data_IF_367594500796
#
_entry.id   IF_367594500796
#
_cell.length_a   1.000
_cell.length_b   1.000
_cell.length_c   1.000
_cell.angle_alpha   90.00
_cell.angle_beta   90.00
_cell.angle_gamma   90.00
#
_symmetry.space_group_name_H-M   'P 1'
#
loop_
_entity.id
_entity.type
_entity.pdbx_description
1 polymer ?
#
# COMPACT_ATOMS: atom_id res chain seq x y z
N UNK A 1 12.44 -7.48 25.20
CA UNK A 1 10.80 -7.65 24.76
C UNK A 1 11.13 -6.33 23.82
N UNK A 2 10.85 -6.73 22.86
CA UNK A 2 11.10 -5.94 21.44
C UNK A 2 9.75 -5.03 21.26
N UNK A 3 9.53 -3.59 21.45
CA UNK A 3 8.44 -3.40 21.76
C UNK A 3 7.16 -2.81 20.11
N UNK A 4 6.50 -3.53 20.36
CA UNK A 4 5.46 -3.28 19.05
C UNK A 4 5.19 -2.45 18.49
N UNK A 5 5.20 -2.20 17.21
CA UNK A 5 4.43 -0.94 16.38
C UNK A 5 3.72 -1.40 15.56
N UNK A 6 2.70 -0.68 15.25
CA UNK A 6 2.03 -0.65 14.10
C UNK A 6 1.85 0.73 13.31
N UNK A 7 1.81 0.19 12.23
CA UNK A 7 2.18 1.13 11.15
C UNK A 7 1.69 0.94 9.51
N UNK A 8 0.68 2.15 9.65
CA UNK A 8 -0.23 2.57 8.54
C UNK A 8 0.77 2.55 7.34
N UNK A 9 1.04 1.55 6.63
CA UNK A 9 1.70 1.39 5.52
C UNK A 9 0.71 1.65 3.98
N UNK A 10 0.69 3.00 3.49
CA UNK A 10 0.07 3.30 2.24
C UNK A 10 0.47 2.84 0.77
N UNK A 11 1.98 2.22 0.70
CA UNK A 11 2.43 2.33 -0.55
C UNK A 11 3.22 3.15 -0.79
N UNK A 12 3.42 4.42 -0.19
CA UNK A 12 4.35 5.30 -0.47
C UNK A 12 5.27 5.07 0.04
N UNK A 13 6.70 6.49 -0.41
CA UNK A 13 7.95 5.93 -0.23
C UNK A 13 7.90 6.85 1.64
N UNK A 14 7.11 7.32 2.19
CA UNK A 14 6.88 7.91 3.87
C UNK A 14 7.21 7.28 4.48
N UNK A 15 5.58 6.17 4.41
CA UNK A 15 5.51 5.02 5.51
C UNK A 15 6.38 4.05 5.31
N UNK A 16 7.25 4.08 3.85
CA UNK A 16 8.19 2.44 3.61
C UNK A 16 9.52 3.06 4.37
N UNK A 17 10.06 4.20 4.67
CA UNK A 17 10.97 4.54 5.56
C UNK A 17 10.83 5.11 6.24
N UNK A 18 9.64 5.34 7.21
CA UNK A 18 9.22 4.73 8.43
C UNK A 18 9.06 3.93 8.74
N UNK A 19 9.07 2.63 8.44
CA UNK A 19 8.89 1.20 8.51
C UNK A 19 10.48 0.92 8.36
N UNK A 20 11.45 0.80 8.09
CA UNK A 20 12.94 1.31 7.74
C UNK A 20 13.65 1.11 8.85
N UNK A 21 13.31 2.51 9.34
CA UNK A 21 13.74 3.31 10.39
C UNK A 21 13.39 2.80 11.88
N UNK A 22 12.32 2.47 11.91
CA UNK A 22 11.91 1.75 13.34
C UNK A 22 12.25 -0.21 13.53
N UNK A 23 12.51 -0.29 12.48
CA UNK A 23 13.14 -1.64 12.41
C UNK A 23 14.55 -1.88 12.91
N UNK A 24 15.17 -0.65 12.31
CA UNK A 24 16.26 -0.24 12.75
C UNK A 24 16.57 -0.11 14.04
N UNK A 25 15.67 0.87 14.64
CA UNK A 25 15.37 0.60 16.35
C UNK A 25 15.23 -0.03 16.64
N UNK A 26 15.29 -1.40 16.33
CA UNK A 26 14.85 -2.39 16.85
C UNK A 26 13.12 -2.84 17.49
N UNK A 27 12.57 -1.84 16.68
CA UNK A 27 11.10 -2.27 17.23
C UNK A 27 10.46 -3.74 16.43
N UNK A 28 9.57 -4.45 16.77
CA UNK A 28 8.63 -5.61 16.06
C UNK A 28 7.67 -4.58 15.36
N UNK A 29 7.50 -4.22 13.84
CA UNK A 29 6.82 -3.46 12.97
C UNK A 29 5.65 -4.21 12.41
N UNK A 30 4.82 -4.25 12.68
CA UNK A 30 3.71 -4.45 11.69
C UNK A 30 2.90 -3.86 10.62
N UNK A 31 2.99 -3.59 9.60
CA UNK A 31 2.51 -2.96 8.30
C UNK A 31 1.10 -3.64 8.57
N UNK A 32 0.23 -2.16 8.40
CA UNK A 32 -1.06 -2.44 7.63
C UNK A 32 -1.82 -1.21 6.81
N UNK A 33 -2.36 -1.90 5.88
CA UNK A 33 -2.83 -0.93 4.71
C UNK A 33 -4.48 -0.50 4.82
N UNK A 34 -4.84 0.75 5.16
CA UNK A 34 -6.29 0.61 5.06
C UNK A 34 -6.88 0.56 3.86
N UNK A 35 -7.87 0.52 3.47
CA UNK A 35 -8.83 0.77 2.10
C UNK A 35 -9.92 1.52 2.39
N UNK A 36 -10.03 2.67 2.22
CA UNK A 36 -11.05 4.20 2.69
C UNK A 36 -11.50 4.38 1.28
N UNK A 37 -12.90 4.57 1.33
CA UNK A 37 -13.99 5.21 0.49
C UNK A 37 -13.95 4.10 -0.87
N UNK A 38 -13.61 3.03 -0.99
CA UNK A 38 -13.88 2.56 -2.00
C UNK A 38 -14.94 0.89 -2.13
N UNK A 39 -16.20 2.07 -2.26
CA UNK A 39 -17.45 1.31 -2.88
C UNK A 39 -17.50 1.69 -3.87
N UNK A 40 -17.35 0.15 -5.12
CA UNK A 40 -17.17 -0.29 -6.17
C UNK A 40 -16.48 -1.39 -6.83
N UNK A 41 -17.06 -2.63 -7.15
CA UNK A 41 -15.69 -3.40 -7.49
C UNK A 41 -15.01 -2.71 -9.05
N UNK A 42 -15.79 -2.29 -9.53
CA UNK A 42 -15.00 -1.91 -10.60
C UNK A 42 -13.34 -1.36 -11.04
N UNK A 43 -12.98 -0.63 -9.43
CA UNK A 43 -11.81 -0.11 -9.27
C UNK A 43 -11.15 -0.82 -8.62
N UNK A 44 -11.20 -2.27 -8.92
CA UNK A 44 -10.16 -3.62 -8.55
C UNK A 44 -9.74 -4.35 -9.63
N UNK A 45 -10.09 -3.95 -10.96
CA UNK A 45 -9.95 -4.60 -11.87
C UNK A 45 -8.70 -4.14 -12.05
N UNK A 46 -7.45 -5.36 -11.96
CA UNK A 46 -6.00 -5.16 -12.52
C UNK A 46 -6.39 -5.96 -14.09
N UNK A 47 -6.09 -5.16 -15.31
CA UNK A 47 -5.42 -5.93 -16.45
C UNK A 47 -4.35 -6.59 -16.54
N UNK A 48 -4.41 -7.93 -16.20
CA UNK A 48 -3.25 -9.08 -16.40
C UNK A 48 -2.52 -9.08 -17.57
N UNK A 49 -3.03 -7.95 -18.75
CA UNK A 49 -2.13 -8.52 -19.84
C UNK A 49 -0.87 -7.24 -20.21
N UNK A 50 -0.66 -6.31 -19.11
CA UNK A 50 0.40 -4.80 -19.67
C UNK A 50 1.49 -5.19 -18.67
N UNK A 51 2.20 -5.16 -19.22
CA UNK A 51 3.73 -5.69 -18.55
C UNK A 51 4.16 -4.86 -17.42
N UNK A 52 3.35 -3.90 -17.14
CA UNK A 52 3.17 -3.20 -15.94
C UNK A 52 1.84 -3.19 -15.73
N UNK A 53 1.53 -3.19 -14.07
CA UNK A 53 0.14 -3.31 -13.41
C UNK A 53 -0.73 -1.42 -13.30
N UNK A 54 -0.48 -1.19 -14.69
CA UNK A 54 -1.33 0.23 -14.87
C UNK A 54 -2.59 0.57 -14.70
N UNK A 55 -3.52 0.31 -13.67
CA UNK A 55 -4.95 0.37 -13.27
C UNK A 55 -4.75 1.99 -14.41
N UNK A 56 -6.02 1.25 -15.45
CA UNK A 56 -6.36 2.08 -16.68
C UNK A 56 -8.17 2.99 -15.80
N UNK A 57 -7.91 4.02 -15.18
CA UNK A 57 -8.98 4.80 -14.94
C UNK A 57 -9.76 4.49 -15.80
N UNK A 58 -11.66 4.14 -15.20
CA UNK A 58 -12.57 4.97 -15.96
C UNK A 58 -12.87 6.04 -15.81
N UNK A 59 -13.07 6.66 -17.08
CA UNK A 59 -13.01 8.37 -17.41
C UNK A 59 -14.08 9.39 -16.46
N UNK A 60 -14.53 8.57 -15.01
CA UNK A 60 -15.51 9.45 -14.46
C UNK A 60 -15.04 9.42 -12.45
N UNK A 61 -13.23 9.17 -12.49
CA UNK A 61 -12.98 9.18 -11.00
C UNK A 61 -12.51 10.03 -10.76
N UNK A 62 -12.42 11.28 -10.81
CA UNK A 62 -11.69 12.49 -10.04
C UNK A 62 -11.66 12.04 -8.53
N UNK A 63 -11.13 10.51 -8.18
CA UNK A 63 -10.65 10.09 -6.88
C UNK A 63 -9.37 9.28 -7.39
N UNK A 64 -8.58 10.06 -7.74
CA UNK A 64 -7.22 9.95 -7.72
C UNK A 64 -6.93 9.05 -6.03
N UNK A 65 -7.96 7.95 -5.74
CA UNK A 65 -7.92 7.86 -3.94
C UNK A 65 -6.38 6.83 -3.85
N UNK A 66 -5.76 7.81 -2.34
CA UNK A 66 -4.92 6.85 -2.08
C UNK A 66 -5.67 6.15 -1.47
N UNK A 67 -4.87 4.82 -1.15
CA UNK A 67 -5.81 3.48 -0.80
C UNK A 67 -6.41 2.50 -2.16
N UNK A 68 -5.23 2.40 -3.58
CA UNK A 68 -5.97 1.77 -4.43
C UNK A 68 -5.52 0.27 -4.32
N UNK A 69 -5.64 -0.64 -4.98
CA UNK A 69 -5.30 -1.72 -4.90
C UNK A 69 -3.71 -1.90 -5.27
N UNK A 70 -3.22 -1.50 -6.32
CA UNK A 70 -1.64 -0.82 -6.53
C UNK A 70 -1.25 -0.72 -5.40
N UNK A 71 -1.89 0.42 -4.68
CA UNK A 71 -0.98 0.96 -3.14
C UNK A 71 -0.85 -0.08 -2.22
N UNK A 72 -1.83 -0.96 -2.28
CA UNK A 72 -1.71 -2.30 -1.20
C UNK A 72 -0.73 -3.35 -1.81
N UNK A 73 -0.75 -3.20 -3.09
CA UNK A 73 0.57 -4.50 -3.87
C UNK A 73 2.01 -3.70 -3.36
N UNK A 74 2.24 -2.21 -3.28
CA UNK A 74 3.17 -1.49 -3.22
C UNK A 74 3.56 -1.89 -1.52
N UNK A 75 2.66 -1.60 -0.79
CA UNK A 75 2.78 -1.82 0.43
C UNK A 75 3.06 -3.42 0.69
N UNK A 76 2.23 -3.65 0.05
CA UNK A 76 3.29 -5.48 0.47
C UNK A 76 4.39 -5.88 0.14
N UNK A 77 5.43 -5.24 -1.35
CA UNK A 77 6.36 -5.63 -1.49
C UNK A 77 7.42 -4.88 -0.83
N UNK A 78 7.35 -3.88 -0.35
CA UNK A 78 8.13 -3.18 0.69
C UNK A 78 8.35 -3.94 2.27
N UNK A 79 6.97 -4.53 2.44
CA UNK A 79 7.10 -5.10 3.51
C UNK A 79 8.08 -6.64 3.64
N UNK A 80 7.87 -7.53 2.25
CA UNK A 80 8.35 -8.60 1.87
C UNK A 80 10.40 -8.34 1.67
N UNK A 81 10.18 -7.13 1.75
CA UNK A 81 11.78 -6.47 1.81
C UNK A 81 12.66 -6.16 3.38
N UNK A 82 11.77 -6.10 4.71
CA UNK A 82 12.07 -5.90 5.53
C UNK A 82 12.02 -6.84 6.63
#
# INVERSE_FOLDING_TARGET
MNRRVVLAMSGGVDSSAAAVLLQQQGYEVIGLFMRSGASEPETCATDTQALLPVVTPPSRANRHGCCSASDAADARRVADRL
#
